data_IF_640094714279
#
_entry.id   IF_640094714279
#
_cell.length_a   1.000
_cell.length_b   1.000
_cell.length_c   1.000
_cell.angle_alpha   90.00
_cell.angle_beta   90.00
_cell.angle_gamma   90.00
#
_symmetry.space_group_name_H-M   'P 1'
#
loop_
_entity.id
_entity.type
_entity.pdbx_description
1 polymer ?
#
# COMPACT_ATOMS: atom_id res chain seq x y z
N UNK A 1 5.99 -13.98 -12.64
CA UNK A 1 8.29 -13.77 -12.65
C UNK A 1 8.68 -13.47 -11.44
N UNK A 2 9.47 -14.89 -10.85
CA UNK A 2 10.54 -14.96 -9.86
C UNK A 2 11.53 -14.30 -10.20
N UNK A 3 12.28 -13.78 -9.06
CA UNK A 3 14.12 -13.11 -9.10
C UNK A 3 14.73 -14.06 -8.71
N UNK A 4 16.12 -14.13 -9.61
CA UNK A 4 17.11 -14.65 -8.58
C UNK A 4 17.96 -13.98 -7.45
N UNK A 5 17.19 -13.56 -6.66
CA UNK A 5 17.59 -12.74 -5.36
C UNK A 5 16.76 -13.41 -4.11
N UNK A 6 17.39 -12.74 -3.23
CA UNK A 6 16.90 -13.42 -1.89
C UNK A 6 15.37 -12.96 -1.82
N UNK A 7 14.89 -13.48 -1.15
CA UNK A 7 13.07 -13.02 -0.60
C UNK A 7 12.63 -12.90 -2.13
N UNK A 8 12.82 -13.62 -3.10
CA UNK A 8 12.11 -13.28 -4.39
C UNK A 8 10.84 -13.05 -4.13
N UNK A 9 10.21 -13.82 -3.30
CA UNK A 9 8.52 -13.55 -3.12
C UNK A 9 8.06 -11.84 -2.85
N UNK A 10 9.28 -11.13 -2.50
CA UNK A 10 8.81 -9.88 -1.42
C UNK A 10 8.00 -9.50 -2.46
N UNK A 11 8.30 -8.90 -3.57
CA UNK A 11 7.77 -8.14 -4.69
C UNK A 11 6.39 -8.25 -5.18
N UNK A 12 5.95 -9.85 -4.86
CA UNK A 12 4.74 -10.30 -5.03
C UNK A 12 4.03 -10.04 -4.18
N UNK A 13 4.48 -9.30 -2.82
CA UNK A 13 3.63 -8.91 -1.74
C UNK A 13 3.13 -7.49 -1.42
N UNK A 14 4.68 -6.83 -1.43
CA UNK A 14 4.97 -5.28 -1.24
C UNK A 14 4.51 -4.86 -2.41
N UNK A 15 4.02 -4.92 -3.73
CA UNK A 15 3.78 -4.16 -4.71
C UNK A 15 2.17 -4.08 -4.66
N UNK A 16 1.47 -5.05 -4.48
CA UNK A 16 0.01 -4.92 -4.19
C UNK A 16 -0.05 -4.61 -3.07
N UNK A 17 0.63 -4.53 -1.95
CA UNK A 17 0.37 -4.05 -0.62
C UNK A 17 0.34 -2.01 -0.66
N UNK A 18 1.13 -1.66 -1.51
CA UNK A 18 1.78 -0.30 -1.74
C UNK A 18 0.61 0.29 -2.14
N UNK A 19 -0.22 -0.91 -2.98
CA UNK A 19 -1.39 0.08 -3.73
C UNK A 19 -2.27 0.30 -2.64
N UNK A 20 -2.46 -0.98 -2.05
CA UNK A 20 -3.32 -1.15 -0.97
C UNK A 20 -3.56 0.14 0.08
N UNK A 21 -2.17 0.08 0.45
CA UNK A 21 -2.05 1.23 1.47
C UNK A 21 -2.11 2.97 0.96
N UNK A 22 -1.89 2.58 0.06
CA UNK A 22 -2.15 4.18 -1.19
C UNK A 22 -3.50 4.23 -1.10
N UNK A 23 -4.66 3.36 -1.60
CA UNK A 23 -5.81 3.86 -1.06
C UNK A 23 -6.40 4.11 0.47
N UNK A 24 -6.04 3.03 1.47
CA UNK A 24 -5.97 3.13 2.78
C UNK A 24 -5.87 4.73 3.71
N UNK A 25 -4.59 5.57 3.31
CA UNK A 25 -4.04 6.42 3.46
C UNK A 25 -5.31 7.35 2.63
N UNK A 26 -5.44 7.67 1.48
CA UNK A 26 -6.24 8.28 0.69
C UNK A 26 -7.83 8.40 1.94
N UNK A 27 -7.96 7.58 2.01
CA UNK A 27 -9.54 6.58 2.97
C UNK A 27 -9.13 8.20 4.16
N UNK A 28 -8.18 8.14 5.09
CA UNK A 28 -7.86 7.99 6.77
C UNK A 28 -7.70 9.04 5.86
N UNK A 29 -6.60 10.21 4.92
CA UNK A 29 -6.69 11.35 4.61
C UNK A 29 -7.97 11.98 4.12
N UNK A 30 -9.13 11.75 3.85
CA UNK A 30 -10.45 12.36 3.40
C UNK A 30 -10.85 12.47 4.87
N UNK A 31 -11.29 11.27 5.22
CA UNK A 31 -11.55 11.39 6.83
C UNK A 31 -11.11 12.77 8.11
N UNK A 32 -9.81 12.80 7.86
CA UNK A 32 -8.97 13.86 8.65
C UNK A 32 -9.03 15.23 8.10
N UNK A 33 -9.40 15.49 6.65
CA UNK A 33 -9.32 16.56 5.64
C UNK A 33 -11.15 17.24 6.37
N UNK A 34 -12.02 16.32 5.91
CA UNK A 34 -13.58 16.58 5.66
C UNK A 34 -14.44 15.96 7.21
N UNK A 35 -12.98 16.21 8.33
CA UNK A 35 -13.53 15.67 9.65
C UNK A 35 -14.09 16.93 10.04
N UNK A 36 -15.27 17.17 10.87
CA UNK A 36 -15.88 18.39 11.04
C UNK A 36 -14.96 18.32 12.62
N UNK A 37 -15.13 20.11 13.14
CA UNK A 37 -13.90 19.94 14.47
C UNK A 37 -15.14 19.59 15.49
#
# INVERSE_FOLDING_TARGET
>A
MTGAFAASFLPAVMIPLVVICAFVSMGLFFLYVEGEA
#
